data_IF_096331468641
#
_entry.id   IF_096331468641
#
_cell.length_a   1.000
_cell.length_b   1.000
_cell.length_c   1.000
_cell.angle_alpha   90.00
_cell.angle_beta   90.00
_cell.angle_gamma   90.00
#
_symmetry.space_group_name_H-M   'P 1'
#
loop_
_entity.id
_entity.type
_entity.pdbx_description
1 polymer ?
#
# COMPACT_ATOMS: atom_id res chain seq x y z
N UNK A 1 19.35 21.25 -16.66
CA UNK A 1 19.88 20.00 -16.03
C UNK A 1 19.42 20.15 -14.76
N UNK A 2 18.16 19.51 -14.35
CA UNK A 2 17.69 18.95 -13.61
C UNK A 2 16.82 17.32 -13.63
N UNK A 3 17.38 16.72 -14.07
CA UNK A 3 17.29 15.16 -13.76
C UNK A 3 17.17 14.82 -12.49
N UNK A 4 15.96 14.72 -12.10
CA UNK A 4 15.91 14.34 -10.33
C UNK A 4 15.73 12.56 -10.22
N UNK A 5 16.93 12.58 -10.39
CA UNK A 5 16.57 10.76 -10.45
C UNK A 5 15.86 10.26 -9.49
N UNK A 6 14.38 9.84 -9.76
CA UNK A 6 13.26 8.97 -8.96
C UNK A 6 13.97 7.88 -8.58
N UNK A 7 14.96 7.14 -8.64
CA UNK A 7 15.68 6.01 -8.66
C UNK A 7 15.90 5.23 -7.54
N UNK A 8 16.64 6.32 -6.44
CA UNK A 8 17.03 5.72 -5.05
C UNK A 8 16.96 6.28 -4.02
N UNK A 9 15.50 5.42 -3.53
CA UNK A 9 14.82 5.70 -2.50
C UNK A 9 14.70 4.50 -1.93
N UNK A 10 15.91 4.45 -0.32
CA UNK A 10 16.39 3.45 0.06
C UNK A 10 15.22 1.83 0.59
N UNK A 11 14.12 2.58 0.36
CA UNK A 11 12.68 2.30 0.65
C UNK A 11 12.30 0.81 -0.64
N UNK A 12 13.20 1.28 -1.72
CA UNK A 12 12.48 0.32 -3.11
C UNK A 12 13.35 -0.44 -3.19
N UNK A 13 14.30 -0.76 -2.35
CA UNK A 13 15.26 -2.44 -1.88
C UNK A 13 14.62 -3.36 -1.31
N UNK A 14 13.61 -2.51 -0.44
CA UNK A 14 13.25 -3.27 0.95
C UNK A 14 11.54 -3.39 0.95
N UNK A 15 10.98 -4.03 0.11
CA UNK A 15 9.29 -3.58 0.18
C UNK A 15 9.08 -4.13 1.30
N UNK A 16 8.04 -4.17 1.85
CA UNK A 16 7.25 -4.99 2.23
C UNK A 16 6.10 -5.41 2.44
N UNK A 17 5.98 -7.10 2.46
CA UNK A 17 4.69 -7.78 1.92
C UNK A 17 3.60 -7.59 3.07
N UNK A 18 2.06 -7.04 2.19
CA UNK A 18 1.35 -7.32 3.28
C UNK A 18 0.48 -8.35 2.93
N UNK A 19 0.12 -8.93 3.97
CA UNK A 19 -1.19 -10.03 3.55
C UNK A 19 -2.36 -9.22 3.08
N UNK A 20 -3.05 -10.22 2.00
CA UNK A 20 -4.71 -9.06 2.01
C UNK A 20 -5.45 -10.05 2.81
N UNK A 21 -6.30 -9.11 3.44
CA UNK A 21 -7.28 -9.21 4.58
C UNK A 21 -8.73 -9.82 4.12
N UNK A 22 -9.27 -8.96 3.32
CA UNK A 22 -10.30 -9.09 2.77
C UNK A 22 -10.58 -8.14 1.28
N UNK A 23 -11.82 -7.98 0.84
CA UNK A 23 -12.20 -7.28 -0.52
C UNK A 23 -12.94 -6.51 -0.41
N UNK A 24 -12.67 -5.70 -0.62
CA UNK A 24 -14.22 -4.46 -0.91
C UNK A 24 -15.09 -4.48 -1.88
N UNK A 25 -16.07 -4.61 -2.10
CA UNK A 25 -16.96 -4.70 -3.01
C UNK A 25 -17.55 -3.17 -2.93
N UNK A 26 -17.99 -3.52 -4.38
CA UNK A 26 -18.27 -2.04 -4.82
C UNK A 26 -19.44 -1.70 -4.38
N UNK A 27 -19.85 0.16 -4.07
CA UNK A 27 -21.00 0.50 -3.37
C UNK A 27 -20.40 0.44 -1.44
N UNK A 28 -19.75 -0.07 -1.17
CA UNK A 28 -19.12 -0.45 0.20
C UNK A 28 -18.52 1.21 0.64
N UNK A 29 -19.85 1.49 1.38
CA UNK A 29 -19.81 3.08 2.55
C UNK A 29 -19.55 3.16 3.71
N UNK A 30 -18.98 1.67 4.76
CA UNK A 30 -18.46 1.50 5.82
C UNK A 30 -17.11 2.24 6.09
N UNK A 31 -17.00 2.23 7.63
CA UNK A 31 -15.50 3.13 7.41
C UNK A 31 -14.95 1.77 8.73
N UNK A 32 -14.26 0.61 8.09
CA UNK A 32 -13.78 -0.37 8.70
C UNK A 32 -12.08 -0.03 9.07
N UNK A 33 -11.44 -0.02 9.80
CA UNK A 33 -9.88 0.20 10.12
C UNK A 33 -9.73 -1.09 9.96
N UNK A 34 -8.43 -1.08 9.12
CA UNK A 34 -7.52 -2.19 8.62
C UNK A 34 -6.26 -2.21 10.19
N UNK A 35 -6.46 -3.84 10.51
CA UNK A 35 -5.34 -4.04 11.42
C UNK A 35 -4.40 -3.35 10.74
N UNK A 36 -3.17 -3.25 11.46
CA UNK A 36 -1.45 -3.19 11.27
C UNK A 36 -1.32 -4.04 10.52
N UNK A 37 0.02 -4.31 9.28
CA UNK A 37 0.37 -5.27 8.64
C UNK A 37 -0.81 -5.47 7.45
N UNK A 38 -1.86 -5.33 7.52
CA UNK A 38 -3.06 -6.06 6.57
C UNK A 38 -2.96 -5.41 5.41
N UNK A 39 -3.84 -5.74 4.48
CA UNK A 39 -3.88 -4.57 3.31
C UNK A 39 -6.06 -5.04 2.96
N UNK A 40 -6.17 -4.45 2.01
CA UNK A 40 -7.77 -4.28 1.88
C UNK A 40 -7.33 -4.43 0.11
N UNK A 41 -8.45 -5.18 -0.86
CA UNK A 41 -8.24 -5.19 -2.35
C UNK A 41 -9.78 -4.38 -2.37
#
# INVERSE_FOLDING_TARGET
>A
MCDAHVGDTPLRQHPVLLPVAEDIPAGRTDDVALAPGTARR
#
